data_IF_142923650379
#
_entry.id   IF_142923650379
#
_cell.length_a   1.000
_cell.length_b   1.000
_cell.length_c   1.000
_cell.angle_alpha   90.00
_cell.angle_beta   90.00
_cell.angle_gamma   90.00
#
_symmetry.space_group_name_H-M   'P 1'
#
loop_
_entity.id
_entity.type
_entity.pdbx_description
1 polymer ?
#
# COMPACT_ATOMS: atom_id res chain seq x y z
N UNK A 1 -7.73 27.01 9.49
CA UNK A 1 -7.96 26.54 7.97
C UNK A 1 -8.81 25.16 8.05
N UNK A 2 -9.48 25.09 7.29
CA UNK A 2 -10.81 23.98 7.31
C UNK A 2 -10.33 23.14 6.14
N UNK A 3 -9.48 22.16 7.38
CA UNK A 3 -8.90 20.78 6.81
C UNK A 3 -9.64 19.95 6.06
N UNK A 4 -11.18 19.91 6.05
CA UNK A 4 -11.75 18.70 5.20
C UNK A 4 -12.23 19.29 4.01
N UNK A 5 -12.23 21.04 3.92
CA UNK A 5 -12.81 21.55 2.28
C UNK A 5 -11.22 21.22 0.81
N UNK A 6 -10.04 21.83 2.68
CA UNK A 6 -8.62 20.79 1.50
C UNK A 6 -8.43 19.34 1.45
N UNK A 7 -8.61 18.83 2.41
CA UNK A 7 -8.81 17.45 1.50
C UNK A 7 -9.83 17.03 0.84
N UNK A 8 -11.18 17.64 0.58
CA UNK A 8 -12.51 17.28 -0.18
C UNK A 8 -11.78 17.78 -1.75
N UNK A 9 -11.05 19.05 -2.12
CA UNK A 9 -10.59 19.64 -2.88
C UNK A 9 -9.44 18.93 -4.03
N UNK A 10 -8.70 18.10 -3.19
CA UNK A 10 -7.41 17.60 -3.41
C UNK A 10 -7.83 16.37 -3.72
N UNK A 11 -9.04 15.44 -3.58
CA UNK A 11 -9.81 14.27 -3.69
C UNK A 11 -10.16 14.67 -4.75
N UNK A 12 -11.03 15.83 -5.38
CA UNK A 12 -11.64 15.85 -6.73
C UNK A 12 -10.47 16.48 -7.72
N UNK A 13 -8.86 16.49 -7.01
CA UNK A 13 -8.19 16.78 -8.72
C UNK A 13 -8.28 15.56 -9.60
N UNK A 14 -7.64 16.05 -10.60
CA UNK A 14 -7.39 15.10 -11.70
C UNK A 14 -6.03 14.38 -11.28
N UNK A 15 -5.10 14.66 -10.26
CA UNK A 15 -4.15 14.04 -10.26
C UNK A 15 -4.06 12.69 -8.91
N UNK A 16 -5.12 12.88 -8.38
CA UNK A 16 -5.30 12.10 -7.06
C UNK A 16 -6.24 10.64 -7.60
N UNK A 17 -5.50 9.71 -7.33
CA UNK A 17 -6.16 8.33 -7.50
C UNK A 17 -6.08 7.35 -6.14
N UNK A 18 -7.36 6.94 -5.78
CA UNK A 18 -8.27 6.63 -4.68
C UNK A 18 -8.47 4.70 -5.06
N UNK A 19 -8.92 4.36 -6.60
CA UNK A 19 -9.57 3.65 -6.98
C UNK A 19 -8.60 2.67 -7.53
N UNK A 20 -7.56 2.73 -7.55
CA UNK A 20 -6.43 2.15 -8.23
C UNK A 20 -6.75 2.56 -9.94
N UNK A 21 -5.87 1.26 -10.84
CA UNK A 21 -5.88 1.37 -12.20
C UNK A 21 -6.29 -0.07 -12.89
N UNK A 22 -6.61 -1.02 -12.13
CA UNK A 22 -6.98 -2.36 -12.63
C UNK A 22 -8.25 -2.71 -12.25
N UNK A 23 -8.85 -3.48 -12.26
CA UNK A 23 -9.70 -4.40 -12.14
C UNK A 23 -9.28 -5.19 -10.36
N UNK A 24 -10.47 -5.29 -9.33
CA UNK A 24 -10.01 -6.12 -7.98
C UNK A 24 -9.30 -7.50 -8.56
N UNK A 25 -9.99 -8.09 -9.54
CA UNK A 25 -9.44 -9.21 -9.77
C UNK A 25 -7.75 -9.08 -9.79
N UNK A 26 -7.50 -8.75 -11.13
CA UNK A 26 -6.12 -8.12 -11.29
C UNK A 26 -5.34 -8.37 -10.20
N UNK A 27 -5.91 -7.24 -9.52
CA UNK A 27 -4.87 -7.02 -8.04
C UNK A 27 -4.63 -8.06 -7.29
N UNK A 28 -5.50 -9.20 -7.03
CA UNK A 28 -5.48 -10.35 -5.92
C UNK A 28 -4.98 -11.70 -7.39
N UNK A 29 -4.79 -11.74 -8.10
CA UNK A 29 -4.10 -12.45 -9.10
C UNK A 29 -2.34 -11.79 -8.57
N UNK A 30 -2.31 -10.96 -8.81
CA UNK A 30 -0.97 -10.33 -8.69
C UNK A 30 -0.50 -10.45 -7.30
N UNK A 31 -0.98 -10.28 -6.12
CA UNK A 31 -0.35 -10.74 -4.67
C UNK A 31 -0.67 -12.19 -4.52
N UNK A 32 -1.15 -13.16 -5.02
CA UNK A 32 -1.30 -14.25 -4.97
C UNK A 32 -0.05 -14.80 -5.60
N UNK A 33 0.29 -14.76 -6.68
CA UNK A 33 1.83 -14.77 -7.46
C UNK A 33 3.02 -14.81 -6.85
N UNK A 34 3.19 -13.70 -5.56
CA UNK A 34 3.93 -13.05 -4.42
C UNK A 34 3.57 -14.16 -3.56
N UNK A 35 3.00 -14.10 -2.60
CA UNK A 35 2.31 -14.54 -1.41
C UNK A 35 1.71 -15.57 -0.98
N UNK A 36 1.06 -16.53 -2.44
CA UNK A 36 0.68 -17.93 -1.82
C UNK A 36 1.47 -18.78 -1.72
N UNK A 37 1.75 -20.18 -0.83
CA UNK A 37 1.90 -21.33 -0.86
C UNK A 37 1.03 -22.69 -0.93
N UNK A 38 1.51 -23.13 -1.61
CA UNK A 38 1.40 -25.01 -1.70
C UNK A 38 1.22 -25.66 -0.84
N UNK A 39 1.81 -25.39 0.44
CA UNK A 39 2.27 -25.84 1.43
C UNK A 39 0.84 -25.60 2.19
N UNK A 40 0.52 -23.89 2.17
CA UNK A 40 -0.38 -23.32 3.32
C UNK A 40 -1.47 -23.86 2.33
N UNK A 41 -1.58 -23.82 1.12
CA UNK A 41 -3.20 -24.01 0.64
C UNK A 41 -3.48 -25.53 1.47
N UNK A 42 -2.98 -26.46 0.92
CA UNK A 42 -3.09 -28.00 1.45
C UNK A 42 -3.26 -27.88 2.77
N UNK A 43 -2.49 -27.31 3.66
CA UNK A 43 -3.13 -27.66 5.34
C UNK A 43 -4.28 -26.88 5.51
N UNK A 44 -4.50 -25.52 4.53
CA UNK A 44 -5.81 -25.23 5.01
C UNK A 44 -6.88 -26.33 4.09
N UNK A 45 -7.02 -27.04 3.39
CA UNK A 45 -7.66 -28.20 2.60
C UNK A 45 -7.57 -29.52 3.82
N UNK A 46 -6.37 -29.25 4.38
CA UNK A 46 -6.80 -30.45 5.20
C UNK A 46 -6.88 -30.06 6.73
N UNK A 47 -8.01 -29.35 6.74
CA UNK A 47 -8.66 -28.53 8.16
C UNK A 47 -7.77 -27.74 9.09
N UNK A 48 -6.82 -27.16 8.82
CA UNK A 48 -5.86 -26.45 8.91
C UNK A 48 -5.02 -27.15 9.92
N UNK A 49 -4.69 -28.62 9.75
CA UNK A 49 -3.70 -29.38 10.35
C UNK A 49 -2.98 -29.63 9.30
N UNK A 50 -1.79 -30.09 9.65
CA UNK A 50 -0.68 -31.22 8.91
C UNK A 50 0.00 -31.96 9.89
N UNK A 51 0.38 -33.46 9.51
CA UNK A 51 0.94 -33.83 10.74
C UNK A 51 1.99 -34.59 9.86
N UNK A 52 3.42 -34.90 10.20
CA UNK A 52 4.27 -35.59 9.61
C UNK A 52 5.04 -36.01 11.13
N UNK A 53 4.96 -37.27 10.91
CA UNK A 53 5.67 -38.43 12.31
C UNK A 53 5.24 -37.58 13.24
N UNK A 54 5.98 -37.28 14.29
CA UNK A 54 5.72 -36.67 15.38
C UNK A 54 5.47 -35.26 15.41
N UNK A 55 5.63 -34.82 14.24
CA UNK A 55 5.23 -33.17 14.07
C UNK A 55 4.12 -32.25 13.43
N UNK A 56 3.62 -31.93 14.20
CA UNK A 56 2.00 -31.50 14.17
C UNK A 56 1.85 -30.09 14.12
N UNK A 57 1.26 -29.81 13.09
CA UNK A 57 1.41 -28.02 12.89
C UNK A 57 -0.05 -27.73 12.87
N UNK A 58 -0.64 -26.51 13.69
CA UNK A 58 -2.27 -26.23 13.46
C UNK A 58 -1.95 -24.77 12.77
N UNK A 59 -2.94 -24.36 11.68
CA UNK A 59 -2.66 -23.06 11.36
C UNK A 59 -4.07 -22.51 11.95
N UNK A 60 -3.82 -21.06 12.27
CA UNK A 60 -5.12 -20.32 13.06
C UNK A 60 -6.15 -20.64 11.63
N UNK A 61 -7.62 -20.28 11.59
CA UNK A 61 -8.17 -19.95 10.55
C UNK A 61 -8.45 -18.50 9.92
N UNK A 62 -8.19 -17.58 11.07
CA UNK A 62 -7.56 -16.50 10.37
C UNK A 62 -6.19 -16.05 10.61
N UNK A 63 -5.49 -15.84 9.17
CA UNK A 63 -4.13 -15.46 9.22
C UNK A 63 -3.64 -15.04 8.23
N UNK A 64 -2.64 -13.66 7.90
CA UNK A 64 -2.57 -13.28 6.49
C UNK A 64 -3.07 -12.15 6.82
N UNK A 65 -2.78 -11.40 5.23
CA UNK A 65 -3.60 -9.85 5.18
C UNK A 65 -4.53 -9.63 5.18
N UNK A 66 -4.90 -8.96 5.44
CA UNK A 66 -6.62 -8.61 5.78
C UNK A 66 -7.16 -7.51 4.46
N UNK A 67 -8.17 -7.37 4.10
CA UNK A 67 -8.43 -6.59 2.92
C UNK A 67 -8.24 -5.50 2.26
N UNK A 68 -7.67 -4.56 3.59
CA UNK A 68 -7.17 -3.12 3.57
C UNK A 68 -6.09 -3.52 3.54
N UNK A 69 -4.81 -4.09 3.91
CA UNK A 69 -3.44 -4.68 3.33
C UNK A 69 -3.41 -4.93 2.14
N UNK A 70 -4.30 -6.14 1.66
CA UNK A 70 -4.14 -6.43 0.24
C UNK A 70 -4.22 -5.26 -0.56
N UNK A 71 -5.25 -4.56 -0.72
CA UNK A 71 -6.09 -3.36 -1.25
C UNK A 71 -4.72 -2.68 -1.56
N UNK A 72 -4.09 -2.30 -0.35
CA UNK A 72 -3.00 -0.95 -0.09
C UNK A 72 -1.37 -1.89 -1.32
N UNK A 73 -1.51 -2.85 -1.13
CA UNK A 73 -0.05 -3.41 -1.44
C UNK A 73 -0.33 -4.03 -2.89
N UNK A 74 -1.48 -4.39 -3.45
CA UNK A 74 -1.97 -4.38 -4.63
C UNK A 74 -1.64 -3.03 -5.62
N UNK A 75 -2.17 -1.96 -4.83
CA UNK A 75 -2.34 -0.99 -5.65
C UNK A 75 -0.92 0.03 -5.65
N UNK A 76 0.00 -0.21 -5.21
CA UNK A 76 1.44 -0.08 -4.94
C UNK A 76 2.22 -0.98 -5.97
N UNK A 77 1.72 -2.24 -5.82
CA UNK A 77 2.46 -2.78 -7.44
C UNK A 77 1.55 -1.99 -8.78
N UNK A 78 0.50 -1.92 -8.65
CA UNK A 78 -0.21 -1.50 -9.88
C UNK A 78 0.23 -0.29 -10.50
N UNK A 79 0.68 0.54 -9.43
CA UNK A 79 1.32 2.21 -9.80
C UNK A 79 2.53 1.99 -10.23
N UNK A 80 3.38 1.11 -10.18
CA UNK A 80 4.54 0.55 -10.74
C UNK A 80 4.59 0.48 -11.97
N UNK A 81 3.77 -0.49 -12.05
CA UNK A 81 2.91 -1.37 -13.68
C UNK A 81 2.65 0.38 -14.60
N UNK A 82 1.44 0.95 -13.75
CA UNK A 82 1.02 2.23 -14.57
C UNK A 82 2.01 3.15 -14.94
N UNK A 83 2.91 3.39 -13.95
CA UNK A 83 3.61 4.41 -14.23
C UNK A 83 5.24 3.74 -14.32
N UNK A 84 5.74 3.34 -15.06
CA UNK A 84 6.97 2.46 -15.76
C UNK A 84 8.15 2.93 -15.03
N UNK A 85 8.19 4.85 -15.60
CA UNK A 85 9.18 5.69 -16.02
C UNK A 85 9.36 6.16 -15.04
N UNK A 86 7.99 6.81 -13.99
CA UNK A 86 8.25 8.17 -13.10
C UNK A 86 8.87 7.66 -11.83
N UNK A 87 9.23 8.73 -11.80
CA UNK A 87 9.78 8.56 -9.49
C UNK A 87 8.94 8.53 -8.72
N UNK A 88 8.66 7.11 -8.06
CA UNK A 88 7.75 6.61 -7.20
C UNK A 88 8.12 6.75 -5.60
N UNK A 89 7.92 7.84 -4.89
CA UNK A 89 7.66 8.03 -3.40
C UNK A 89 6.54 7.45 -2.78
N UNK A 90 7.31 6.45 -1.85
CA UNK A 90 6.29 5.88 0.01
C UNK A 90 6.19 7.03 0.96
N UNK A 91 5.46 7.49 1.21
CA UNK A 91 5.32 8.46 2.26
C UNK A 91 5.74 7.76 3.67
N UNK A 92 6.68 6.68 3.62
CA UNK A 92 7.21 5.93 4.64
C UNK A 92 7.09 4.84 4.62
N UNK A 93 6.24 3.47 5.04
CA UNK A 93 6.03 2.09 4.76
C UNK A 93 4.51 1.83 4.22
N UNK A 94 5.07 1.10 3.23
CA UNK A 94 3.05 0.58 2.92
C UNK A 94 2.04 -0.35 3.75
N UNK A 95 2.94 -0.89 4.61
CA UNK A 95 2.49 -1.90 5.76
C UNK A 95 3.46 -1.77 6.60
N UNK A 96 3.55 -1.87 7.88
CA UNK A 96 4.75 -2.59 8.97
C UNK A 96 4.92 -4.29 8.76
N UNK A 97 5.84 -4.29 7.50
CA UNK A 97 6.14 -5.70 7.36
C UNK A 97 7.23 -5.32 6.33
N UNK A 98 8.40 -5.76 6.44
CA UNK A 98 10.10 -5.39 5.70
C UNK A 98 10.46 -6.07 4.39
N UNK A 99 9.36 -7.26 4.23
CA UNK A 99 9.60 -7.98 3.54
C UNK A 99 8.91 -7.18 1.99
N UNK A 100 7.66 -6.62 2.26
CA UNK A 100 6.60 -6.07 1.26
C UNK A 100 7.27 -4.71 1.09
N UNK A 101 8.18 -3.63 1.91
CA UNK A 101 8.69 -3.01 1.78
C UNK A 101 9.98 -2.88 0.74
N UNK A 102 10.59 -4.06 1.08
CA UNK A 102 11.65 -4.27 0.09
C UNK A 102 11.63 -4.94 -0.99
N UNK A 103 10.14 -5.62 -1.15
CA UNK A 103 9.69 -5.56 -2.43
C UNK A 103 9.67 -4.44 -3.26
N UNK A 104 9.04 -3.73 -3.00
CA UNK A 104 8.30 -2.12 -3.06
C UNK A 104 9.64 -1.56 -3.77
N UNK A 105 10.72 -1.40 -2.71
CA UNK A 105 12.05 -1.31 -3.03
C UNK A 105 12.96 -1.44 -3.67
N UNK A 106 12.86 -2.91 -4.14
CA UNK A 106 13.01 -3.74 -5.59
C UNK A 106 13.09 -3.36 -6.46
N UNK A 107 11.10 -2.81 -6.74
CA UNK A 107 10.47 -2.55 -7.94
C UNK A 107 10.88 -0.89 -7.81
N UNK A 108 11.73 -0.31 -7.24
CA UNK A 108 12.30 1.27 -7.69
C UNK A 108 11.01 2.18 -7.19
N UNK A 109 10.44 1.97 -6.02
CA UNK A 109 9.64 2.55 -5.22
C UNK A 109 10.73 3.07 -4.21
N UNK A 110 10.44 4.83 -4.02
CA UNK A 110 11.40 5.26 -3.10
C UNK A 110 10.90 4.96 -1.63
N UNK A 111 11.23 4.84 -0.42
CA UNK A 111 10.71 5.14 0.71
C UNK A 111 11.23 6.66 1.66
N UNK A 112 10.21 7.51 2.16
CA UNK A 112 10.18 8.66 2.51
C UNK A 112 10.12 8.23 4.11
N UNK A 113 11.19 8.04 5.01
CA UNK A 113 11.17 7.56 6.15
C UNK A 113 11.34 8.94 7.24
N UNK A 114 10.41 8.72 8.21
CA UNK A 114 10.72 9.49 9.54
C UNK A 114 11.45 9.64 10.12
N UNK A 115 12.31 10.90 9.97
CA UNK A 115 13.54 10.71 11.22
C UNK A 115 13.18 12.05 11.98
N UNK A 116 12.79 11.40 13.46
CA UNK A 116 12.41 12.04 14.74
C UNK A 116 10.77 12.46 14.16
N UNK A 117 10.17 11.59 13.81
CA UNK A 117 8.50 11.88 13.56
C UNK A 117 8.23 13.11 12.37
N UNK A 118 9.48 13.66 11.28
CA UNK A 118 9.63 14.52 10.42
C UNK A 118 9.77 14.13 9.38
N UNK A 119 8.72 13.59 8.22
CA UNK A 119 9.77 13.31 6.48
C UNK A 119 9.76 14.99 6.08
N UNK A 120 11.29 14.49 5.28
CA UNK A 120 11.81 15.22 4.69
C UNK A 120 11.51 15.05 3.08
N UNK A 121 10.49 15.82 2.31
CA UNK A 121 9.59 15.79 0.64
C UNK A 121 10.02 16.79 -0.14
N UNK A 122 11.70 17.14 0.66
CA UNK A 122 12.61 18.00 -0.33
C UNK A 122 13.02 17.37 -1.80
N UNK A 123 13.50 15.83 -1.74
CA UNK A 123 13.96 15.49 -2.64
C UNK A 123 12.25 14.88 -3.94
N UNK A 124 11.14 15.09 -3.28
CA UNK A 124 10.02 15.07 -4.27
C UNK A 124 9.78 16.23 -5.34
N UNK A 125 10.04 15.78 -6.67
CA UNK A 125 10.51 16.62 -7.47
C UNK A 125 8.10 17.23 -8.27
N UNK A 126 8.39 17.90 -8.83
CA UNK A 126 6.98 18.08 -9.59
C UNK A 126 6.82 17.02 -10.20
N UNK A 127 5.43 16.90 -10.47
CA UNK A 127 4.89 15.68 -11.45
C UNK A 127 5.17 13.99 -11.08
N UNK A 128 6.03 13.90 -10.16
CA UNK A 128 6.63 12.71 -9.30
C UNK A 128 5.30 11.89 -8.45
N UNK A 129 5.10 11.04 -8.52
CA UNK A 129 4.06 10.03 -8.42
C UNK A 129 4.25 9.49 -7.14
N UNK A 130 3.53 9.66 -5.56
CA UNK A 130 3.41 9.63 -4.56
C UNK A 130 2.35 8.77 -3.66
N UNK A 131 2.53 7.28 -3.54
CA UNK A 131 1.92 6.51 -2.74
C UNK A 131 1.75 7.04 -0.87
N UNK A 132 0.36 7.36 -0.85
CA UNK A 132 0.02 7.35 0.58
C UNK A 132 -0.05 5.68 1.06
N UNK A 133 0.12 5.74 2.32
CA UNK A 133 0.20 3.87 2.68
C UNK A 133 -1.01 3.37 3.49
N UNK A 134 -1.03 2.30 3.98
CA UNK A 134 -2.76 1.84 4.28
C UNK A 134 -3.33 2.57 5.58
N UNK A 135 -2.20 3.13 6.57
CA UNK A 135 -2.47 3.94 7.06
C UNK A 135 -2.58 5.43 7.26
N UNK A 136 -2.66 6.26 5.80
CA UNK A 136 -2.60 7.52 5.75
C UNK A 136 -1.50 8.37 6.00
N UNK A 137 -2.27 9.70 5.48
CA UNK A 137 -1.13 10.60 5.51
C UNK A 137 -1.66 11.80 5.79
N UNK A 138 -1.11 13.24 6.46
CA UNK A 138 -1.77 14.07 7.35
C UNK A 138 -2.53 14.81 5.97
N UNK A 139 -3.62 16.28 6.43
CA UNK A 139 -3.71 16.42 5.62
C UNK A 139 -2.72 17.78 5.00
N UNK A 140 -1.40 18.00 5.86
CA UNK A 140 -0.29 18.75 5.78
C UNK A 140 0.63 18.00 4.44
N UNK A 141 0.82 16.81 4.81
CA UNK A 141 1.59 16.02 3.85
C UNK A 141 0.77 16.16 2.42
N UNK A 142 -0.54 15.81 2.70
CA UNK A 142 -1.34 15.63 1.03
C UNK A 142 -1.39 16.99 0.72
N UNK A 143 -1.34 18.28 0.98
CA UNK A 143 -1.49 19.31 0.77
C UNK A 143 0.02 19.86 0.46
N UNK A 144 0.74 19.78 0.72
CA UNK A 144 2.28 19.84 0.32
C UNK A 144 2.64 18.93 -0.96
N UNK A 145 2.26 17.87 -0.96
CA UNK A 145 2.20 17.26 -2.58
C UNK A 145 1.29 17.40 -3.47
N UNK A 146 0.39 17.81 -3.17
CA UNK A 146 -0.64 18.73 -4.47
C UNK A 146 -0.40 19.77 -4.55
N UNK A 147 0.10 20.88 -3.77
CA UNK A 147 0.99 22.15 -4.35
C UNK A 147 2.19 21.99 -5.32
N UNK A 148 3.00 20.36 -4.97
CA UNK A 148 4.44 20.12 -5.89
C UNK A 148 3.54 19.66 -7.06
N UNK A 149 2.05 19.54 -7.39
CA UNK A 149 1.64 18.72 -8.68
C UNK A 149 2.06 17.05 -8.62
N UNK A 150 2.37 16.44 -7.29
CA UNK A 150 2.32 15.51 -7.80
C UNK A 150 0.97 14.52 -8.23
N UNK A 151 1.09 13.15 -8.20
CA UNK A 151 0.57 12.50 -8.74
C UNK A 151 0.11 11.16 -7.49
N UNK A 152 -0.76 11.34 -6.95
CA UNK A 152 -1.07 11.40 -5.55
C UNK A 152 -1.56 9.78 -5.41
N UNK A 153 -0.96 8.60 -5.09
CA UNK A 153 -1.71 7.14 -5.25
C UNK A 153 -2.16 6.98 -3.56
N UNK A 154 -3.50 7.35 -2.82
CA UNK A 154 -4.26 6.85 -2.17
C UNK A 154 -4.93 5.34 -1.33
N UNK A 155 -3.65 4.83 -0.89
CA UNK A 155 -3.60 3.38 -0.59
C UNK A 155 -4.51 3.16 0.91
N UNK A 156 -4.32 4.92 1.06
CA UNK A 156 -5.71 4.40 2.66
C UNK A 156 -6.38 3.31 2.81
N UNK A 157 -6.41 2.50 3.88
CA UNK A 157 -7.53 1.46 4.20
C UNK A 157 -9.11 2.34 4.35
N UNK A 158 -9.91 2.09 3.85
CA UNK A 158 -11.14 2.64 3.91
C UNK A 158 -11.39 2.13 5.71
N UNK A 159 -11.66 1.60 6.16
CA UNK A 159 -11.64 1.42 7.71
C UNK A 159 -10.83 2.71 8.59
N UNK A 160 -9.54 2.60 8.25
CA UNK A 160 -9.14 4.09 8.60
C UNK A 160 -9.76 5.25 8.17
N UNK A 161 -9.96 5.43 6.97
CA UNK A 161 -10.63 6.67 6.72
C UNK A 161 -11.89 7.24 6.96
N UNK A 162 -12.78 6.04 7.43
CA UNK A 162 -14.47 6.29 8.32
C UNK A 162 -13.62 6.84 9.30
N UNK A 163 -12.80 7.13 10.31
CA UNK A 163 -12.01 7.20 11.49
C UNK A 163 -11.28 8.49 11.77
N UNK A 164 -11.30 8.68 10.59
CA UNK A 164 -10.39 10.43 10.10
C UNK A 164 -11.08 11.33 9.32
#
# INVERSE_FOLDING_TARGET
>A
MDTQAVKHAIQHSGRYNRRGFESPTQRAKALGESYQSELIASIRENNFSFQKGRLNIQLAKSFGFCWGVERAVAMAYETRRHYPKETIWMTNEIIHNPSVNNHLSRMNVKIISAKNGIKDFSSVSHGDVVILPAFGATVQEMQLLHEKECHIIDTTCPWVSKVW
#
